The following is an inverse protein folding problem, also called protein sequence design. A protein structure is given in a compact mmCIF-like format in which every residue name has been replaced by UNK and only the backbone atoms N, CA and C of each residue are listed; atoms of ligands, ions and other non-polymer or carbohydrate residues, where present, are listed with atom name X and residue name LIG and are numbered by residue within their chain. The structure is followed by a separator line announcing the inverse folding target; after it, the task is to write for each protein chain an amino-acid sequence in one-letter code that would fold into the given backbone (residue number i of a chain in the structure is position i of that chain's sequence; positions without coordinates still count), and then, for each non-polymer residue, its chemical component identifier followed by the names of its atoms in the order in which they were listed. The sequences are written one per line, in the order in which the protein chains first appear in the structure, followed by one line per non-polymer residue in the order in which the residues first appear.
data_IF_922771640028
#
_entry.id   IF_922771640028
#
_cell.length_a   1.000
_cell.length_b   1.000
_cell.length_c   1.000
_cell.angle_alpha   90.00
_cell.angle_beta   90.00
_cell.angle_gamma   90.00
#
_symmetry.space_group_name_H-M   'P 1'
#
loop_
_entity.id
_entity.type
_entity.pdbx_description
1 polymer ?
#
# COMPACT_ATOMS: atom_id res chain seq x y z
N UNK A 1 -14.44 -2.91 -17.40
CA UNK A 1 -13.94 -1.86 -16.23
C UNK A 1 -12.97 -1.21 -16.67
N UNK A 2 -13.58 -0.09 -17.06
CA UNK A 2 -12.66 1.11 -17.80
C UNK A 2 -10.95 1.37 -16.97
N UNK A 3 -10.25 0.86 -17.45
CA UNK A 3 -8.59 1.11 -16.46
C UNK A 3 -8.74 2.86 -15.68
N UNK A 4 -8.99 3.79 -16.30
CA UNK A 4 -8.90 5.25 -15.98
C UNK A 4 -9.76 5.27 -14.56
N UNK A 5 -10.81 4.48 -14.52
CA UNK A 5 -11.72 4.95 -13.40
C UNK A 5 -11.02 4.26 -11.67
N UNK A 6 -9.92 3.15 -12.43
CA UNK A 6 -9.00 2.53 -11.16
C UNK A 6 -8.02 3.11 -10.62
N UNK A 7 -7.21 3.75 -11.47
CA UNK A 7 -6.49 4.76 -11.50
C UNK A 7 -6.84 5.96 -10.81
N UNK A 8 -8.01 6.85 -10.83
CA UNK A 8 -8.87 7.97 -10.44
C UNK A 8 -8.81 7.56 -8.74
N UNK A 9 -9.21 6.64 -8.74
CA UNK A 9 -9.74 6.08 -7.50
C UNK A 9 -8.64 5.62 -6.52
N UNK A 10 -7.47 5.02 -6.91
CA UNK A 10 -6.34 4.54 -6.68
C UNK A 10 -5.41 6.41 -6.08
N UNK A 11 -5.54 7.01 -6.53
CA UNK A 11 -4.81 8.50 -6.70
C UNK A 11 -5.89 9.28 -5.39
N UNK A 12 -6.78 8.89 -5.64
CA UNK A 12 -7.66 9.71 -4.32
C UNK A 12 -7.35 9.01 -2.93
N UNK A 13 -7.18 7.57 -3.03
CA UNK A 13 -7.18 6.98 -1.80
C UNK A 13 -5.61 7.20 -1.76
N UNK A 14 -4.52 7.22 -2.10
CA UNK A 14 -3.05 7.65 -1.79
C UNK A 14 -3.01 8.93 -1.39
N UNK A 15 -3.90 10.18 -1.79
CA UNK A 15 -3.83 11.66 -1.06
C UNK A 15 -4.79 11.61 0.47
N UNK A 16 -5.73 10.83 0.38
CA UNK A 16 -6.53 10.62 1.42
C UNK A 16 -5.17 9.52 2.45
N UNK A 17 -4.77 8.78 2.37
CA UNK A 17 -4.02 8.35 3.64
C UNK A 17 -2.58 9.13 3.50
N UNK A 18 -2.18 10.18 2.32
CA UNK A 18 -1.19 10.74 2.65
C UNK A 18 -1.80 12.05 3.73
N UNK A 19 -2.61 12.56 3.53
CA UNK A 19 -3.16 13.43 4.38
C UNK A 19 -3.71 13.43 5.87
N UNK A 20 -3.88 11.70 5.66
CA UNK A 20 -3.82 11.32 7.24
C UNK A 20 -2.47 11.43 8.24
N UNK A 21 -1.54 10.49 7.53
CA UNK A 21 -0.27 10.65 7.88
C UNK A 21 0.44 11.59 8.01
N UNK A 22 0.53 12.99 7.50
CA UNK A 22 0.97 14.65 7.89
C UNK A 22 -0.32 14.95 8.88
N UNK A 23 -1.23 14.73 8.87
CA UNK A 23 -2.11 15.18 10.06
C UNK A 23 -1.59 14.51 11.51
N UNK A 24 -1.18 12.92 11.42
CA UNK A 24 -0.46 12.39 13.02
C UNK A 24 0.89 13.00 13.04
N UNK A 25 1.44 13.27 11.80
CA UNK A 25 2.89 13.64 11.95
C UNK A 25 2.81 15.15 12.54
N UNK A 26 1.87 15.90 12.41
CA UNK A 26 1.87 17.25 13.01
C UNK A 26 1.29 17.56 14.42
N UNK A 27 0.43 16.30 14.32
CA UNK A 27 0.27 16.05 16.17
C UNK A 27 1.25 15.65 17.14
N UNK A 28 2.42 14.68 16.50
CA UNK A 28 3.35 14.13 17.48
C UNK A 28 4.55 15.17 17.20
N UNK A 29 4.81 16.23 16.10
CA UNK A 29 5.11 17.40 16.25
C UNK A 29 4.70 18.54 17.36
N UNK A 30 3.74 18.88 17.97
CA UNK A 30 3.18 19.22 18.91
C UNK A 30 3.28 18.62 20.43
N UNK A 31 3.16 17.66 20.44
CA UNK A 31 3.61 17.01 21.93
C UNK A 31 5.33 16.67 21.88
N UNK A 32 5.77 16.82 21.21
CA UNK A 32 7.31 16.49 20.97
C UNK A 32 7.67 18.68 21.56
N UNK A 33 7.32 19.27 20.86
CA UNK A 33 7.43 20.49 21.31
C UNK A 33 7.05 20.89 22.47
N UNK A 34 6.06 20.46 23.20
CA UNK A 34 5.13 20.83 24.64
C UNK A 34 6.40 19.99 25.50
N UNK A 35 7.57 18.69 25.01
CA UNK A 35 8.11 18.20 26.19
C UNK A 35 9.50 18.78 26.37
N UNK A 36 9.48 19.56 24.91
CA UNK A 36 10.72 20.62 24.99
C UNK A 36 10.60 21.52 25.90
N UNK A 37 9.10 22.33 25.90
CA UNK A 37 9.40 23.29 26.80
C UNK A 37 9.60 22.84 28.00
N UNK A 38 8.62 21.50 28.66
CA UNK A 38 8.42 21.55 29.93
C UNK A 38 9.83 20.73 30.31
N UNK A 39 10.48 20.31 29.66
CA UNK A 39 12.53 19.93 29.47
C UNK A 39 12.76 21.26 30.03
N UNK A 40 12.88 22.07 29.31
CA UNK A 40 13.55 23.58 29.42
C UNK A 40 13.42 24.39 30.84
N UNK A 41 12.07 24.62 30.92
CA UNK A 41 11.60 25.06 31.94
C UNK A 41 12.02 23.86 33.52
N UNK A 42 12.27 22.43 33.62
CA UNK A 42 12.90 21.76 34.16
C UNK A 42 14.59 22.20 34.41
N UNK A 43 15.16 22.71 33.39
CA UNK A 43 16.59 22.41 33.10
C UNK A 43 16.76 24.00 33.65
N UNK A 44 16.27 24.77 33.95
CA UNK A 44 15.77 26.18 34.58
C UNK A 44 15.83 26.43 35.78
N UNK A 45 14.56 25.66 36.50
CA UNK A 45 14.68 25.56 37.81
C UNK A 45 15.81 24.56 38.27
N UNK A 46 16.34 23.59 37.74
CA UNK A 46 17.51 22.80 38.65
C UNK A 46 19.02 23.52 38.52
N UNK A 47 19.25 24.38 37.95
CA UNK A 47 20.41 25.04 37.57
C UNK A 47 20.03 26.20 38.19
N UNK A 48 18.93 26.73 38.72
CA UNK A 48 18.74 27.92 39.52
C UNK A 48 18.64 27.77 41.04
N UNK A 49 18.04 26.17 41.07
CA UNK A 49 18.49 25.97 42.34
C UNK A 49 19.84 25.48 43.42
N UNK A 50 20.63 24.98 42.34
CA UNK A 50 21.60 24.87 42.66
C UNK A 50 23.02 26.20 42.22
N UNK A 51 22.41 27.06 41.86
CA UNK A 51 23.56 28.06 41.46
C UNK A 51 23.26 29.35 42.83
N UNK A 52 22.08 29.21 43.03
CA UNK A 52 21.60 29.97 44.32
C UNK A 52 22.36 29.89 45.46
N UNK A 53 23.01 28.78 45.86
CA UNK A 53 23.45 28.02 47.46
C UNK A 53 24.95 28.61 46.74
N UNK A 54 25.11 28.38 45.88
CA UNK A 54 27.00 28.77 45.61
C UNK A 54 27.25 30.41 45.63
N UNK A 55 26.47 31.08 45.09
CA UNK A 55 26.13 32.84 44.90
C UNK A 55 26.42 33.01 46.74
N UNK A 56 25.46 32.05 47.28
CA UNK A 56 25.04 32.95 48.75
C UNK A 56 26.00 32.52 49.36
N UNK A 57 26.93 31.58 49.21
CA UNK A 57 28.51 31.15 49.85
C UNK A 57 29.60 31.58 49.58
N UNK A 58 29.58 32.21 48.51
CA UNK A 58 30.38 32.67 47.45
C UNK A 58 31.96 31.58 47.20
N UNK A 59 31.42 30.40 47.25
CA UNK A 59 32.25 29.11 46.88
C UNK A 59 32.15 29.02 45.17
N UNK A 60 33.32 28.59 44.64
CA UNK A 60 33.37 28.50 43.27
C UNK A 60 32.48 27.15 43.11
N UNK A 61 31.89 27.57 41.59
CA UNK A 61 31.19 26.71 41.12
C UNK A 61 31.64 26.03 40.71
N UNK A 62 30.94 24.65 40.60
CA UNK A 62 31.38 23.02 40.41
C UNK A 62 30.86 23.18 38.91
N UNK A 63 31.22 22.99 37.57
CA UNK A 63 30.59 23.28 36.66
C UNK A 63 29.59 21.52 35.76
N UNK A 64 30.74 20.63 36.31
CA UNK A 64 30.23 19.15 36.35
C UNK A 64 29.08 18.51 36.60
N UNK A 65 28.11 19.09 37.38
CA UNK A 65 26.94 18.73 38.11
C UNK A 65 25.80 19.61 37.05
N UNK A 66 25.98 20.88 36.18
CA UNK A 66 25.38 21.86 35.77
C UNK A 66 25.25 21.14 34.26
N UNK A 67 26.56 20.66 33.61
CA UNK A 67 26.50 19.86 32.32
C UNK A 67 25.18 18.77 32.14
N UNK A 68 24.86 17.78 33.25
CA UNK A 68 23.89 17.18 33.23
C UNK A 68 22.68 17.56 32.68
N UNK A 69 21.86 18.22 33.08
CA UNK A 69 20.23 19.16 32.35
C UNK A 69 21.03 19.43 30.98
N UNK A 70 22.16 19.83 30.63
CA UNK A 70 22.16 20.17 29.44
C UNK A 70 22.49 19.23 28.82
N UNK A 71 23.01 18.50 28.73
CA UNK A 71 23.42 16.56 28.02
C UNK A 71 22.37 16.48 27.75
N UNK A 72 21.25 16.50 28.47
CA UNK A 72 19.64 15.68 27.90
C UNK A 72 18.85 16.77 26.99
N UNK A 73 19.08 18.17 27.76
CA UNK A 73 18.43 19.13 26.56
C UNK A 73 18.85 19.02 25.26
N UNK A 74 20.01 18.36 24.88
CA UNK A 74 21.02 18.88 23.95
C UNK A 74 20.25 17.45 23.00
N UNK A 75 20.45 16.25 23.76
CA UNK A 75 19.68 14.83 23.13
C UNK A 75 17.70 15.17 23.16
N UNK A 76 17.39 15.92 23.58
CA UNK A 76 16.06 15.83 22.85
C UNK A 76 16.06 16.95 21.83
N UNK A 77 16.89 18.26 21.91
CA UNK A 77 16.79 18.93 20.88
C UNK A 77 17.16 18.30 19.52
N UNK A 78 18.39 17.67 19.19
CA UNK A 78 19.29 16.65 18.60
C UNK A 78 17.73 15.80 18.08
N UNK A 79 16.78 15.21 18.34
CA UNK A 79 16.23 14.13 18.02
C UNK A 79 15.33 14.46 16.86
N UNK A 80 14.25 15.32 16.74
CA UNK A 80 13.80 16.39 15.54
C UNK A 80 14.24 16.20 14.82
N UNK A 81 15.47 17.03 14.49
CA UNK A 81 16.30 16.95 13.01
C UNK A 81 16.53 15.08 12.46
N UNK A 82 16.89 14.83 13.49
CA UNK A 82 17.48 13.49 13.08
C UNK A 82 16.19 12.69 12.66
N UNK A 83 15.18 12.74 13.11
CA UNK A 83 13.72 11.72 12.55
C UNK A 83 13.69 12.45 10.98
N UNK A 84 13.35 13.86 11.44
CA UNK A 84 13.43 14.17 9.97
C UNK A 84 13.93 14.10 8.89
N UNK A 85 15.41 13.90 8.74
CA UNK A 85 16.02 13.30 7.95
C UNK A 85 15.99 12.09 7.72
N UNK A 86 16.08 10.64 8.61
CA UNK A 86 15.60 9.32 8.35
C UNK A 86 13.95 9.50 7.40
N UNK A 87 13.03 10.76 7.77
CA UNK A 87 11.90 10.51 7.17
C UNK A 87 12.65 10.85 5.54
N UNK A 88 13.12 11.83 5.58
CA UNK A 88 13.97 12.26 3.44
C UNK A 88 14.38 10.68 3.33
N UNK A 89 15.18 10.50 3.43
CA UNK A 89 15.73 8.73 3.14
C UNK A 89 14.79 7.95 2.91
N UNK A 90 13.42 7.66 3.86
CA UNK A 90 12.50 6.94 3.27
C UNK A 90 11.60 7.39 2.53
N UNK A 91 11.51 8.66 2.24
CA UNK A 91 10.72 9.22 1.27
C UNK A 91 11.10 9.26 -0.32
N UNK A 92 12.18 10.02 -0.29
CA UNK A 92 13.29 9.26 -1.19
C UNK A 92 13.21 7.68 -2.27
N UNK A 93 13.58 6.73 -1.14
CA UNK A 93 13.39 5.57 -1.60
C UNK A 93 11.78 4.82 -2.10
N UNK A 94 10.90 5.26 -1.28
CA UNK A 94 9.48 5.59 -1.94
C UNK A 94 9.47 5.95 -3.13
N UNK A 95 9.80 7.05 -3.41
CA UNK A 95 9.51 7.65 -4.59
C UNK A 95 10.55 7.18 -5.94
N UNK A 96 11.69 6.56 -5.35
CA UNK A 96 12.48 5.69 -6.57
C UNK A 96 11.43 4.44 -7.04
N UNK A 97 10.54 4.20 -5.85
CA UNK A 97 9.93 2.87 -6.04
C UNK A 97 8.52 3.17 -6.98
N UNK A 98 7.90 4.18 -6.64
CA UNK A 98 6.73 5.11 -7.42
C UNK A 98 7.36 5.21 -9.32
N UNK A 99 8.49 5.67 -9.18
CA UNK A 99 9.45 6.03 -10.33
C UNK A 99 9.61 4.58 -11.38
N UNK A 100 9.55 3.81 -10.74
CA UNK A 100 9.98 1.81 -11.22
C UNK A 100 8.82 1.81 -11.95
N UNK A 101 7.79 2.01 -10.90
CA UNK A 101 6.68 1.27 -11.29
C UNK A 101 5.81 2.12 -12.47
N UNK A 102 6.04 3.25 -12.65
CA UNK A 102 5.33 4.36 -14.01
C UNK A 102 5.83 3.53 -15.30
N UNK A 103 7.03 2.77 -14.76
CA UNK A 103 7.87 2.69 -15.56
C UNK A 103 7.51 1.64 -16.33
N UNK A 104 7.18 0.29 -15.58
CA UNK A 104 6.67 -0.55 -15.84
C UNK A 104 4.80 -0.54 -16.20
N UNK A 105 4.39 0.31 -15.90
CA UNK A 105 2.66 0.74 -16.45
C UNK A 105 3.10 0.79 -17.89
N UNK A 106 3.93 1.55 -18.46
CA UNK A 106 3.96 1.72 -20.11
C UNK A 106 4.05 0.31 -20.82
N UNK A 107 4.96 -0.65 -20.29
CA UNK A 107 5.12 -1.92 -20.76
C UNK A 107 3.37 -2.75 -20.31
N UNK A 108 3.57 -2.34 -19.54
CA UNK A 108 1.79 -3.50 -19.59
C UNK A 108 0.67 -2.75 -20.16
N UNK A 109 0.89 -1.47 -20.84
CA UNK A 109 -0.47 -0.59 -21.56
C UNK A 109 0.29 -1.39 -22.74
N UNK A 110 1.21 -1.63 -23.29
CA UNK A 110 1.67 -2.04 -24.53
C UNK A 110 1.34 -3.39 -24.77
N UNK A 111 1.21 -3.97 -23.77
CA UNK A 111 1.24 -5.33 -23.70
C UNK A 111 -0.57 -6.15 -24.01
N UNK A 112 -1.00 -5.08 -22.92
CA UNK A 112 -2.49 -5.22 -22.88
C UNK A 112 -3.43 -4.79 -24.28
N UNK A 113 -2.81 -4.12 -24.77
CA UNK A 113 -3.37 -3.68 -26.66
C UNK A 113 -2.98 -4.56 -27.29
N UNK A 114 -1.88 -5.17 -27.56
CA UNK A 114 -1.47 -6.50 -28.02
C UNK A 114 -2.35 -7.66 -27.90
N UNK A 115 -2.63 -7.76 -26.27
CA UNK A 115 -4.01 -8.92 -25.92
C UNK A 115 -5.03 -8.87 -26.27
N UNK A 116 -5.16 -7.63 -26.55
CA UNK A 116 -6.76 -7.39 -27.07
C UNK A 116 -7.59 -7.31 -28.42
N UNK A 117 -6.20 -7.05 -28.92
CA UNK A 117 -6.12 -7.44 -30.79
C UNK A 117 -6.12 -8.98 -31.26
N UNK A 118 -4.98 -9.91 -29.98
CA UNK A 118 -5.24 -11.09 -30.38
C UNK A 118 -6.73 -11.97 -29.87
N UNK A 119 -7.07 -11.14 -28.77
CA UNK A 119 -8.40 -11.82 -27.80
C UNK A 119 -9.73 -11.49 -29.29
N UNK A 120 -9.80 -10.41 -29.94
CA UNK A 120 -10.69 -9.80 -30.94
C UNK A 120 -10.11 -10.82 -32.29
N UNK A 121 -9.02 -11.09 -32.59
CA UNK A 121 -8.67 -11.93 -33.52
C UNK A 121 -9.14 -13.19 -33.37
N UNK A 122 -8.80 -13.75 -32.17
CA UNK A 122 -9.19 -15.60 -32.13
C UNK A 122 -10.73 -15.18 -31.87
N UNK A 123 -11.05 -14.44 -31.43
CA UNK A 123 -13.05 -14.18 -31.60
C UNK A 123 -13.69 -14.17 -32.74
N UNK A 124 -13.23 -13.38 -33.88
CA UNK A 124 -13.26 -13.59 -35.13
C UNK A 124 -13.26 -14.98 -35.63
N UNK A 125 -11.97 -15.80 -35.26
CA UNK A 125 -11.52 -16.89 -35.65
C UNK A 125 -12.82 -17.74 -35.33
N UNK A 126 -12.90 -17.96 -33.86
CA UNK A 126 -13.89 -18.89 -33.47
C UNK A 126 -15.41 -18.57 -34.07
N UNK A 127 -15.56 -17.62 -34.30
CA UNK A 127 -17.03 -16.76 -34.56
C UNK A 127 -17.20 -17.29 -36.10
N UNK A 128 -16.49 -16.75 -36.92
CA UNK A 128 -16.65 -17.52 -38.26
C UNK A 128 -16.15 -19.13 -38.44
N UNK A 129 -15.65 -19.95 -37.41
CA UNK A 129 -15.19 -21.20 -37.52
C UNK A 129 -16.56 -21.78 -36.98
N UNK A 130 -17.31 -21.23 -35.87
CA UNK A 130 -18.52 -21.53 -35.86
C UNK A 130 -19.56 -21.35 -36.49
N UNK A 131 -19.28 -20.43 -37.47
CA UNK A 131 -20.78 -19.93 -38.68
C UNK A 131 -20.48 -20.97 -39.73
N UNK A 132 -19.43 -21.18 -40.10
CA UNK A 132 -19.17 -22.26 -41.11
C UNK A 132 -19.03 -23.45 -40.81
N UNK A 133 -18.54 -24.30 -39.89
CA UNK A 133 -19.14 -25.79 -39.13
C UNK A 133 -20.58 -25.84 -38.97
N UNK A 134 -21.33 -24.70 -38.66
CA UNK A 134 -22.84 -24.74 -38.57
C UNK A 134 -23.43 -25.24 -39.67
N UNK A 135 -23.39 -24.23 -41.46
CA UNK A 135 -23.87 -24.22 -42.17
C UNK A 135 -23.17 -26.04 -43.32
N UNK A 136 -21.96 -26.19 -42.59
CA UNK A 136 -21.61 -27.42 -43.53
C UNK A 136 -22.35 -29.07 -42.25
N UNK A 137 -22.51 -28.87 -41.44
CA UNK A 137 -23.15 -29.45 -40.24
C UNK A 137 -24.80 -29.84 -40.49
N UNK A 138 -25.35 -28.72 -41.14
CA UNK A 138 -26.92 -28.41 -41.18
C UNK A 138 -27.53 -29.24 -42.53
N UNK A 139 -26.85 -29.12 -43.68
CA UNK A 139 -27.02 -30.02 -44.61
C UNK A 139 -26.94 -31.19 -44.80
N UNK A 140 -26.13 -32.03 -43.76
CA UNK A 140 -25.85 -33.47 -43.49
C UNK A 140 -26.41 -34.02 -42.02
N UNK A 141 -26.82 -33.54 -40.98
CA UNK A 141 -27.17 -33.77 -39.81
C UNK A 141 -28.72 -34.20 -40.09
N UNK A 142 -29.76 -34.88 -40.81
CA UNK A 142 -30.70 -34.82 -39.97
C UNK A 142 -30.89 -36.22 -38.94
N UNK A 143 -30.86 -35.47 -37.77
CA UNK A 143 -31.38 -36.24 -36.96
C UNK A 143 -30.30 -37.38 -36.06
N UNK A 144 -28.79 -38.05 -36.37
CA UNK A 144 -28.00 -38.27 -35.72
C UNK A 144 -26.79 -38.10 -35.23
N UNK A 145 -26.65 -36.67 -35.21
CA UNK A 145 -25.33 -36.34 -34.14
C UNK A 145 -25.34 -35.55 -33.03
N UNK A 146 -26.59 -35.41 -32.97
CA UNK A 146 -26.97 -33.79 -31.64
C UNK A 146 -26.08 -34.70 -30.32
N UNK A 147 -26.31 -36.02 -30.37
CA UNK A 147 -25.74 -35.93 -29.01
C UNK A 147 -24.03 -36.59 -28.70
N UNK A 148 -23.29 -36.14 -30.27
CA UNK A 148 -21.64 -35.84 -30.00
C UNK A 148 -21.26 -34.23 -30.11
N UNK A 149 -22.65 -33.33 -30.61
CA UNK A 149 -21.84 -31.91 -30.38
C UNK A 149 -22.63 -31.49 -28.61
N UNK A 150 -23.30 -32.33 -28.22
CA UNK A 150 -23.34 -31.96 -26.91
C UNK A 150 -22.36 -32.76 -26.25
N UNK A 151 -22.46 -33.48 -26.42
CA UNK A 151 -20.94 -34.02 -24.95
C UNK A 151 -19.83 -33.19 -25.54
N UNK A 152 -19.52 -32.81 -26.68
CA UNK A 152 -18.44 -31.67 -27.00
C UNK A 152 -18.20 -30.40 -26.00
N UNK A 153 -19.81 -29.91 -26.21
CA UNK A 153 -20.18 -28.75 -25.92
C UNK A 153 -20.12 -28.58 -24.12
N UNK A 154 -20.59 -29.62 -23.64
CA UNK A 154 -20.14 -29.87 -22.31
C UNK A 154 -18.87 -30.13 -21.97
N UNK A 155 -18.05 -30.40 -22.91
CA UNK A 155 -16.75 -30.77 -22.24
C UNK A 155 -15.88 -29.39 -22.21
N UNK A 156 -16.48 -28.28 -22.87
CA UNK A 156 -16.03 -26.60 -22.97
C UNK A 156 -16.54 -26.04 -21.90
N UNK A 157 -18.00 -26.93 -21.14
CA UNK A 157 -18.74 -26.21 -20.09
C UNK A 157 -18.12 -26.75 -18.76
N UNK A 158 -17.24 -27.91 -18.85
CA UNK A 158 -16.29 -29.12 -18.17
C UNK A 158 -15.30 -28.00 -17.86
N UNK A 159 -14.49 -27.32 -18.60
CA UNK A 159 -13.59 -26.39 -18.39
C UNK A 159 -13.65 -25.23 -17.70
N UNK A 160 -14.73 -24.28 -18.15
CA UNK A 160 -15.22 -23.19 -17.36
C UNK A 160 -15.59 -23.11 -16.06
N UNK A 161 -16.58 -24.37 -15.69
CA UNK A 161 -17.18 -24.80 -14.51
C UNK A 161 -15.81 -25.22 -13.95
N UNK A 162 -14.66 -25.93 -14.21
CA UNK A 162 -13.84 -26.00 -13.39
C UNK A 162 -12.93 -24.81 -12.91
N UNK A 163 -12.65 -23.64 -13.45
CA UNK A 163 -11.77 -22.57 -13.29
C UNK A 163 -12.47 -21.52 -12.59
N UNK A 164 -14.17 -21.61 -12.65
CA UNK A 164 -15.14 -20.88 -11.66
C UNK A 164 -14.99 -21.41 -10.38
N UNK A 165 -14.85 -22.74 -10.23
CA UNK A 165 -15.91 -23.27 -9.12
C UNK A 165 -13.89 -23.40 -8.54
N UNK A 166 -12.84 -23.06 -8.58
CA UNK A 166 -11.03 -23.12 -8.60
C UNK A 166 -11.59 -22.10 -7.78
N UNK A 167 -11.78 -20.50 -8.64
CA UNK A 167 -12.32 -19.34 -8.08
C UNK A 167 -13.14 -18.94 -6.90
N UNK A 168 -14.20 -19.57 -6.68
CA UNK A 168 -15.06 -19.68 -5.62
C UNK A 168 -14.48 -20.30 -4.63
N UNK A 169 -13.97 -21.29 -4.98
CA UNK A 169 -13.03 -22.21 -3.66
C UNK A 169 -11.75 -21.25 -3.39
N UNK A 170 -11.20 -20.93 -4.44
CA UNK A 170 -10.04 -19.96 -3.75
C UNK A 170 -10.43 -18.71 -2.99
N UNK A 171 -11.62 -17.69 -3.22
CA UNK A 171 -12.06 -16.99 -2.30
C UNK A 171 -13.12 -17.24 -1.26
N UNK A 172 -13.38 -18.51 -0.99
CA UNK A 172 -13.71 -18.96 0.17
C UNK A 172 -12.74 -19.19 1.29
N UNK A 173 -11.82 -19.36 0.47
CA UNK A 173 -10.43 -19.84 1.60
C UNK A 173 -9.37 -18.80 1.55
N UNK A 174 -10.08 -17.45 0.79
CA UNK A 174 -9.52 -16.56 0.56
C UNK A 174 -10.32 -15.59 2.25
N UNK A 175 -10.96 -15.80 1.68
CA UNK A 175 -11.93 -15.39 2.79
C UNK A 175 -12.31 -15.85 4.37
N UNK A 176 -12.03 -17.13 4.33
CA UNK A 176 -11.72 -18.40 5.66
C UNK A 176 -10.41 -18.41 6.20
N UNK A 177 -9.40 -17.46 5.22
CA UNK A 177 -8.06 -17.62 5.78
C UNK A 177 -7.91 -16.18 6.50
N UNK A 178 -8.96 -15.66 7.47
CA UNK A 178 -8.72 -14.70 8.34
C UNK A 178 -7.81 -14.95 9.44
N UNK A 179 -6.87 -14.47 9.84
CA UNK A 179 -6.10 -14.78 11.07
C UNK A 179 -7.25 -15.30 12.26
N UNK A 180 -7.70 -15.93 12.89
CA UNK A 180 -8.52 -16.53 14.11
C UNK A 180 -7.87 -15.95 15.38
N UNK A 181 -8.14 -14.18 15.51
CA UNK A 181 -7.37 -13.69 16.75
C UNK A 181 -8.09 -12.56 17.13
N UNK A 182 -9.23 -12.49 17.27
CA UNK A 182 -10.47 -11.55 18.33
C UNK A 182 -10.08 -10.13 18.01
N UNK A 183 -11.65 -9.72 18.30
CA UNK A 183 -11.23 -8.45 19.30
C UNK A 183 -12.98 -8.61 20.00
N UNK A 184 -12.15 -8.82 21.73
CA UNK A 184 -13.18 -8.42 22.33
C UNK A 184 -13.92 -9.05 23.56
N UNK A 185 -13.59 -9.25 24.62
CA UNK A 185 -13.90 -9.26 25.69
C UNK A 185 -12.96 -9.85 26.90
#
# INVERSE_FOLDING_TARGET
MDPTSIDLNMALYEQKLEGIYTEMLTFTAQFINLGRAIGGVGALLFISSRVWGHIARAEPIDFFPLLRPFAIGLAILLFVPLCSGLRGITMAVAHGTDAIRLGQLGEVNRLTGERDRLAADAKAKSDMQINEKYEEDLGKLGALDIGRKATLAMNQVQYSVGQNFREWTKSILELGHWPLSWPLA
#
